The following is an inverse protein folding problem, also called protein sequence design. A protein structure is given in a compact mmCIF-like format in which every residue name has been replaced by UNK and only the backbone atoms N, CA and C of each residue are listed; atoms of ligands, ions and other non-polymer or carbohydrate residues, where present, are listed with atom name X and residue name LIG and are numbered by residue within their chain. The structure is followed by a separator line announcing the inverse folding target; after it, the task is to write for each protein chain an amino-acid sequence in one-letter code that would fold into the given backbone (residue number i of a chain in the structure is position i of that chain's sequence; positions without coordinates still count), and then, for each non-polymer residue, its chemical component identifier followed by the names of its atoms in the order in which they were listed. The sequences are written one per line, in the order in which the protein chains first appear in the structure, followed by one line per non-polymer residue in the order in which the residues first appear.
data_IF_614185878989
#
_entry.id   IF_614185878989
#
_cell.length_a   1.000
_cell.length_b   1.000
_cell.length_c   1.000
_cell.angle_alpha   90.00
_cell.angle_beta   90.00
_cell.angle_gamma   90.00
#
_symmetry.space_group_name_H-M   'P 1'
#
loop_
_entity.id
_entity.type
_entity.pdbx_description
1 polymer ?
#
# COMPACT_ATOMS: atom_id res chain seq x y z
N UNK A 1 -10.78 7.23 -6.19
CA UNK A 1 -10.35 6.11 -7.29
C UNK A 1 -10.64 4.86 -5.53
N UNK A 2 -11.27 3.76 -6.08
CA UNK A 2 -11.63 2.37 -5.22
C UNK A 2 -11.04 1.38 -5.84
N UNK A 3 -9.73 1.02 -5.09
CA UNK A 3 -9.32 -0.47 -5.89
C UNK A 3 -8.90 -1.24 -4.52
N UNK A 4 -8.55 -2.75 -5.20
CA UNK A 4 -8.07 -3.62 -4.40
C UNK A 4 -6.59 -4.16 -5.26
N UNK A 5 -5.51 -4.29 -4.27
CA UNK A 5 -4.37 -5.10 -4.78
C UNK A 5 -4.31 -6.52 -4.13
N UNK A 6 -4.21 -6.88 -5.26
CA UNK A 6 -3.52 -8.34 -4.58
C UNK A 6 -2.04 -8.60 -4.72
N UNK A 7 -1.53 -9.55 -3.49
CA UNK A 7 -0.21 -9.59 -3.17
C UNK A 7 0.60 -11.12 -3.12
N UNK A 8 1.53 -11.56 -2.91
CA UNK A 8 2.32 -12.59 -2.80
C UNK A 8 0.92 -13.93 -3.70
N UNK A 9 0.72 -14.81 -2.38
CA UNK A 9 -0.03 -16.00 -2.93
C UNK A 9 -1.52 -16.10 -3.06
N UNK A 10 -1.81 -14.58 -3.73
CA UNK A 10 -3.90 -14.30 -4.10
C UNK A 10 -3.90 -13.53 -2.96
N UNK A 11 -3.25 -12.87 -1.78
CA UNK A 11 -3.56 -12.45 -0.68
C UNK A 11 -4.06 -10.68 -0.81
N UNK A 12 -5.35 -10.30 -0.03
CA UNK A 12 -5.64 -9.44 -0.60
C UNK A 12 -5.51 -7.65 0.33
N UNK A 13 -4.78 -7.33 0.09
CA UNK A 13 -4.67 -5.65 0.57
C UNK A 13 -6.11 -4.90 1.39
N UNK A 14 -6.10 -4.94 2.92
CA UNK A 14 -7.30 -4.26 3.05
C UNK A 14 -6.99 -3.20 2.83
N UNK A 15 -5.90 -2.68 2.83
CA UNK A 15 -5.64 -1.07 2.98
C UNK A 15 -5.85 -0.54 1.40
N UNK A 16 -6.06 0.74 1.19
CA UNK A 16 -5.78 1.13 -0.31
C UNK A 16 -4.13 0.90 -1.39
N UNK A 17 -3.46 0.30 0.09
CA UNK A 17 -2.23 -0.01 -0.58
C UNK A 17 -1.31 1.52 -1.10
N UNK A 18 -0.45 1.47 -0.05
CA UNK A 18 0.26 2.92 0.16
C UNK A 18 1.19 3.09 -1.35
N UNK A 19 2.32 1.85 -1.58
CA UNK A 19 2.77 1.54 -2.82
C UNK A 19 2.37 1.62 -4.03
N UNK A 20 1.08 0.96 -3.96
CA UNK A 20 -0.18 1.08 -5.06
C UNK A 20 -0.92 2.23 -5.78
N UNK A 21 -1.12 2.98 -4.61
CA UNK A 21 -1.33 4.53 -4.90
C UNK A 21 -0.46 5.21 -5.40
N UNK A 22 0.83 5.31 -5.02
CA UNK A 22 1.91 6.24 -5.25
C UNK A 22 1.98 5.85 -6.61
N UNK A 23 2.18 4.44 -7.28
CA UNK A 23 2.46 3.83 -9.05
C UNK A 23 1.42 4.61 -9.36
N UNK A 24 0.15 4.77 -8.89
CA UNK A 24 -0.92 5.01 -9.80
C UNK A 24 -1.32 7.00 -9.68
N UNK A 25 -0.14 7.58 -8.68
CA UNK A 25 0.10 8.59 -8.77
C UNK A 25 1.13 9.06 -9.38
N UNK A 26 1.91 8.77 -9.84
CA UNK A 26 2.94 8.57 -11.07
C UNK A 26 2.16 8.28 -12.82
N UNK A 27 1.81 7.20 -12.70
CA UNK A 27 1.07 7.34 -13.80
C UNK A 27 0.35 8.82 -14.04
N UNK A 28 -0.73 8.84 -13.36
CA UNK A 28 -1.76 9.94 -13.84
C UNK A 28 -1.09 11.36 -14.25
N UNK A 29 0.45 11.77 -13.15
CA UNK A 29 0.90 12.78 -13.49
C UNK A 29 1.97 12.40 -14.86
N UNK A 30 2.23 11.35 -15.19
CA UNK A 30 2.97 11.16 -16.60
C UNK A 30 2.15 11.08 -17.73
N UNK A 31 1.01 10.98 -17.73
CA UNK A 31 -0.29 11.69 -18.48
C UNK A 31 -1.16 13.19 -18.32
N UNK A 32 -0.35 13.81 -17.26
CA UNK A 32 -0.51 14.84 -17.27
C UNK A 32 -2.21 15.30 -16.58
N UNK A 33 -2.62 14.62 -16.06
CA UNK A 33 -3.98 13.75 -14.78
C UNK A 33 -4.05 13.87 -13.90
N UNK A 34 -2.61 14.60 -12.89
CA UNK A 34 -2.77 15.18 -11.56
C UNK A 34 -1.41 16.13 -11.59
N UNK A 35 -1.45 16.88 -10.85
CA UNK A 35 -0.49 17.96 -11.17
C UNK A 35 0.22 17.79 -9.36
N UNK A 36 0.99 18.53 -9.23
CA UNK A 36 1.73 19.00 -8.04
C UNK A 36 0.63 19.12 -7.50
N UNK A 37 0.76 18.92 -5.63
CA UNK A 37 0.11 19.31 -4.50
C UNK A 37 -1.54 19.16 -4.83
N UNK A 38 -1.65 18.71 -5.62
CA UNK A 38 -3.36 18.44 -5.81
C UNK A 38 -3.72 16.87 -5.30
N UNK A 39 -4.27 16.96 -4.56
CA UNK A 39 -4.55 16.19 -3.94
C UNK A 39 -5.83 14.93 -4.12
N UNK A 40 -5.67 13.52 -4.05
CA UNK A 40 -6.38 12.58 -4.23
C UNK A 40 -6.63 11.60 -3.25
N UNK A 41 -7.69 10.91 -3.82
CA UNK A 41 -8.33 9.66 -2.35
C UNK A 41 -8.40 9.19 -3.12
N UNK A 42 -7.53 7.76 -2.24
CA UNK A 42 -7.93 6.01 -2.44
C UNK A 42 -8.50 5.35 -1.60
N UNK A 43 -9.20 4.64 -1.96
CA UNK A 43 -10.12 3.71 -1.34
C UNK A 43 -10.36 2.02 -1.48
N UNK A 44 -10.01 1.40 -0.50
CA UNK A 44 -10.10 -0.07 -0.17
C UNK A 44 -11.07 -0.38 -0.97
N UNK A 45 -11.18 -1.97 -0.77
CA UNK A 45 -12.10 -2.73 -0.55
C UNK A 45 -13.00 -2.83 0.67
N UNK A 46 -11.97 -2.49 1.89
CA UNK A 46 -12.57 -3.18 2.95
C UNK A 46 -13.41 -1.29 3.60
N UNK A 47 -12.96 -0.39 2.72
CA UNK A 47 -13.62 1.17 2.59
C UNK A 47 -12.63 1.74 3.63
N UNK A 48 -11.24 1.62 4.14
CA UNK A 48 -10.24 2.56 4.35
C UNK A 48 -9.78 3.33 3.28
N UNK A 49 -9.66 4.65 3.76
CA UNK A 49 -8.61 5.93 2.98
C UNK A 49 -7.48 5.64 2.86
N UNK A 50 -6.44 6.18 1.88
CA UNK A 50 -5.67 6.91 2.54
C UNK A 50 -5.81 8.30 1.64
N UNK A 51 -4.71 9.29 1.92
CA UNK A 51 -4.82 10.68 1.12
C UNK A 51 -3.99 11.20 0.37
N UNK A 52 -3.11 11.15 -0.48
CA UNK A 52 -2.04 11.19 -1.63
C UNK A 52 -2.10 12.46 -2.29
N UNK A 53 -0.72 13.19 -2.20
CA UNK A 53 -0.75 13.79 -3.37
C UNK A 53 0.66 14.06 -4.13
N UNK A 54 1.33 14.78 -4.72
CA UNK A 54 2.75 14.62 -5.35
C UNK A 54 3.21 15.87 -5.05
N UNK A 55 4.05 15.83 -3.73
CA UNK A 55 4.75 17.32 -3.46
C UNK A 55 5.88 17.38 -4.45
N UNK A 56 6.53 16.92 -5.36
CA UNK A 56 7.59 17.18 -6.22
C UNK A 56 7.92 16.02 -7.05
N UNK A 57 8.85 16.34 -8.36
CA UNK A 57 9.10 15.19 -9.18
C UNK A 57 11.33 15.20 -8.89
N UNK A 58 11.45 13.93 -9.64
CA UNK A 58 12.56 13.77 -9.54
C UNK A 58 12.82 13.16 -10.69
N UNK A 59 14.27 12.49 -10.61
CA UNK A 59 14.72 11.78 -11.91
C UNK A 59 15.55 10.10 -10.88
N UNK A 60 15.06 8.87 -11.17
CA UNK A 60 15.53 7.55 -11.17
C UNK A 60 16.22 7.10 -12.28
N UNK A 61 17.41 7.58 -11.87
CA UNK A 61 18.68 7.15 -13.46
C UNK A 61 17.88 7.74 -14.75
N UNK A 62 17.76 7.30 -15.53
CA UNK A 62 16.82 8.00 -16.83
C UNK A 62 15.34 8.41 -16.56
N UNK A 63 15.09 7.47 -15.42
CA UNK A 63 13.53 7.42 -15.52
C UNK A 63 12.86 8.71 -14.77
N UNK A 64 11.56 9.33 -15.33
CA UNK A 64 11.17 10.53 -14.76
C UNK A 64 10.28 10.06 -13.40
N UNK A 65 10.43 10.49 -12.27
CA UNK A 65 9.67 10.01 -11.19
C UNK A 65 9.02 10.90 -10.38
N UNK A 66 8.04 11.32 -9.49
CA UNK A 66 7.23 11.63 -8.80
C UNK A 66 8.01 11.44 -7.22
N UNK A 67 7.48 12.78 -6.27
CA UNK A 67 7.77 12.40 -4.73
C UNK A 67 6.68 12.55 -4.70
N UNK A 68 5.72 11.55 -4.23
CA UNK A 68 4.88 10.64 -3.63
C UNK A 68 4.78 10.95 -1.78
N UNK A 69 3.42 11.67 -1.73
CA UNK A 69 2.96 11.85 -0.17
C UNK A 69 1.74 11.14 0.11
N UNK A 70 1.66 10.19 1.36
CA UNK A 70 0.59 9.58 1.41
C UNK A 70 0.11 9.59 3.00
N UNK A 71 -0.89 9.81 3.54
CA UNK A 71 -1.40 9.91 4.80
C UNK A 71 -2.56 8.74 4.78
N UNK A 72 -2.62 7.96 6.01
CA UNK A 72 -3.29 7.70 6.14
C UNK A 72 -3.38 7.10 8.42
N UNK A 73 -4.26 6.71 8.14
CA UNK A 73 -4.45 5.81 10.02
C UNK A 73 -4.45 4.62 10.09
N UNK A 74 -3.57 4.67 11.52
CA UNK A 74 -3.41 3.19 12.10
C UNK A 74 -3.87 3.49 13.51
N UNK A 75 -3.95 2.39 13.78
CA UNK A 75 -4.45 2.16 15.47
C UNK A 75 -4.08 1.10 16.15
N UNK A 76 -3.75 1.24 17.10
CA UNK A 76 -2.89 -0.19 17.98
C UNK A 76 -4.07 -1.09 18.28
N UNK A 77 -4.27 -2.13 17.93
CA UNK A 77 -4.87 -3.72 17.58
C UNK A 77 -4.43 -4.71 19.30
N UNK A 78 -2.94 -4.34 19.50
CA UNK A 78 -2.53 -5.25 21.12
C UNK A 78 -1.46 -4.99 21.08
N UNK A 79 -0.76 -5.72 21.98
CA UNK A 79 0.42 -5.79 22.09
C UNK A 79 0.61 -7.53 22.61
N UNK A 80 1.49 -8.26 21.96
CA UNK A 80 1.55 -9.46 21.55
C UNK A 80 2.78 -10.26 21.86
N UNK A 81 3.40 -11.06 22.94
CA UNK A 81 4.24 -11.89 23.23
C UNK A 81 4.21 -13.43 22.46
N UNK A 82 4.70 -13.62 21.37
CA UNK A 82 4.96 -14.74 20.33
C UNK A 82 5.95 -15.84 20.99
N UNK A 83 5.69 -16.66 21.54
CA UNK A 83 6.72 -18.12 22.15
C UNK A 83 6.75 -19.12 21.03
N UNK A 84 7.92 -19.70 20.49
CA UNK A 84 8.05 -20.67 19.61
C UNK A 84 8.45 -21.68 20.51
N UNK A 85 7.87 -23.01 20.50
CA UNK A 85 8.64 -24.59 21.15
C UNK A 85 9.34 -24.92 20.25
N UNK A 86 10.99 -25.33 20.98
CA UNK A 86 11.42 -26.03 19.63
C UNK A 86 10.96 -27.58 19.63
N UNK A 87 9.95 -28.18 20.21
CA UNK A 87 9.18 -29.62 19.94
C UNK A 87 7.61 -29.10 19.56
N UNK A 88 7.60 -28.36 19.17
CA UNK A 88 6.17 -28.53 18.34
C UNK A 88 5.63 -28.36 17.26
N UNK A 89 5.46 -29.38 16.77
CA UNK A 89 5.45 -29.92 15.04
C UNK A 89 4.91 -28.70 14.08
N UNK A 90 4.29 -27.81 14.62
CA UNK A 90 3.68 -26.96 13.65
C UNK A 90 4.10 -25.48 13.84
N UNK A 91 5.63 -25.39 14.93
CA UNK A 91 6.13 -24.24 15.34
C UNK A 91 6.09 -23.01 14.14
N UNK A 92 6.13 -23.36 12.60
CA UNK A 92 6.32 -22.40 11.87
C UNK A 92 4.85 -22.27 11.04
N UNK A 93 4.22 -22.51 11.32
CA UNK A 93 2.75 -22.67 10.84
C UNK A 93 2.47 -22.95 9.54
N UNK A 94 1.29 -23.24 9.03
CA UNK A 94 0.95 -23.65 7.79
C UNK A 94 -0.11 -23.11 7.12
N UNK A 95 -0.15 -23.04 5.45
CA UNK A 95 -1.32 -22.32 5.23
C UNK A 95 -2.09 -23.63 4.42
N UNK A 96 -3.21 -23.52 4.70
CA UNK A 96 -4.12 -24.58 3.53
C UNK A 96 -4.37 -24.64 2.21
N UNK A 97 -4.47 -25.65 1.72
CA UNK A 97 -4.56 -25.32 -0.09
C UNK A 97 -5.87 -24.60 -0.65
N UNK A 98 -5.81 -23.50 -1.26
CA UNK A 98 -7.22 -22.82 -1.51
C UNK A 98 -7.65 -23.52 -3.09
#
# INVERSE_FOLDING_TARGET
VKSVVVVGDGNIDRSPCGNGSCGHMAYLHAKNKLLLNEETVYESVAGGKFFGRIVGTAKVGKYAAVVPEITGTVHITGISNFIVDRNDPLKYGFALPL
#
